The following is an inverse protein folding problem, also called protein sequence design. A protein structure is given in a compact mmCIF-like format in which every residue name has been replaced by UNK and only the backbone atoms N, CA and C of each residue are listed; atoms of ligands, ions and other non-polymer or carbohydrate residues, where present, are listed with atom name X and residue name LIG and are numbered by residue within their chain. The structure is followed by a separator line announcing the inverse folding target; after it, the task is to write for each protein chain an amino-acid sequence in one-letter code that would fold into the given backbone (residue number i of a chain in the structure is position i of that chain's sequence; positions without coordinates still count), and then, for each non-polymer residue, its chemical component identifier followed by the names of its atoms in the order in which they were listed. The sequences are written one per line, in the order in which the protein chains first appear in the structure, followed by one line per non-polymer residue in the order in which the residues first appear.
data_IF_156198935073
#
_entry.id   IF_156198935073
#
_cell.length_a   1.000
_cell.length_b   1.000
_cell.length_c   1.000
_cell.angle_alpha   90.00
_cell.angle_beta   90.00
_cell.angle_gamma   90.00
#
_symmetry.space_group_name_H-M   'P 1'
#
loop_
_entity.id
_entity.type
_entity.pdbx_description
1 polymer ?
#
# COMPACT_ATOMS: atom_id res chain seq x y z
N UNK A 1 -32.16 10.94 -28.60
CA UNK A 1 -32.67 12.07 -26.91
C UNK A 1 -31.36 11.88 -25.83
N UNK A 2 -31.32 13.01 -25.12
CA UNK A 2 -29.95 13.28 -24.49
C UNK A 2 -29.99 12.55 -23.38
N UNK A 3 -29.09 11.30 -22.85
CA UNK A 3 -28.89 10.27 -22.23
C UNK A 3 -28.82 11.21 -20.75
N UNK A 4 -29.04 12.64 -20.81
CA UNK A 4 -28.87 13.19 -19.03
C UNK A 4 -26.69 13.32 -18.77
N UNK A 5 -26.40 12.86 -19.79
CA UNK A 5 -24.87 13.07 -19.72
C UNK A 5 -24.44 14.36 -20.08
N UNK A 6 -23.71 14.99 -19.77
CA UNK A 6 -23.10 16.71 -20.39
C UNK A 6 -22.46 16.33 -21.51
N UNK A 7 -22.77 17.64 -22.75
CA UNK A 7 -22.67 17.24 -24.11
C UNK A 7 -21.20 17.39 -24.26
N UNK A 8 -20.26 17.41 -23.42
CA UNK A 8 -18.96 17.21 -23.51
C UNK A 8 -18.29 15.50 -23.39
N UNK A 9 -19.10 15.11 -22.99
CA UNK A 9 -18.61 13.33 -22.58
C UNK A 9 -19.41 12.43 -24.03
N UNK A 10 -18.88 12.63 -25.14
CA UNK A 10 -19.94 11.58 -26.06
C UNK A 10 -19.88 9.76 -25.94
N UNK A 11 -20.81 9.24 -25.23
CA UNK A 11 -20.66 7.63 -25.39
C UNK A 11 -19.92 7.33 -26.24
N UNK A 12 -19.22 5.97 -26.61
CA UNK A 12 -18.06 5.35 -27.46
C UNK A 12 -19.07 4.24 -27.63
N UNK A 13 -20.46 4.39 -27.08
CA UNK A 13 -20.74 2.58 -27.85
C UNK A 13 -20.35 1.50 -26.65
N UNK A 14 -19.30 1.96 -25.85
CA UNK A 14 -18.37 0.72 -25.21
C UNK A 14 -19.22 0.87 -23.27
N UNK A 15 -19.92 -0.39 -23.07
CA UNK A 15 -20.47 -0.65 -21.93
C UNK A 15 -20.01 -1.38 -20.98
N UNK A 16 -19.54 -1.18 -20.31
CA UNK A 16 -19.21 -2.09 -18.97
C UNK A 16 -19.94 -2.62 -17.82
N UNK A 17 -20.77 -3.46 -17.91
CA UNK A 17 -22.16 -4.47 -17.43
C UNK A 17 -21.03 -5.42 -15.77
N UNK A 18 -21.00 -4.43 -14.71
CA UNK A 18 -20.95 -5.24 -13.25
C UNK A 18 -21.83 -5.10 -12.78
N UNK A 19 -21.50 -6.08 -11.21
CA UNK A 19 -22.25 -5.89 -10.63
C UNK A 19 -22.66 -4.89 -9.22
N UNK A 20 -22.10 -3.44 -9.59
CA UNK A 20 -22.10 -2.19 -8.97
C UNK A 20 -22.96 -1.42 -10.02
N UNK A 21 -23.35 -1.81 -10.60
CA UNK A 21 -24.02 -0.50 -11.97
C UNK A 21 -23.29 -1.00 -13.26
N UNK A 22 -23.67 0.19 -14.31
CA UNK A 22 -23.67 0.46 -15.64
C UNK A 22 -22.41 1.60 -15.92
N UNK A 23 -21.24 0.86 -16.09
CA UNK A 23 -19.95 2.06 -16.01
C UNK A 23 -20.22 2.43 -17.93
N UNK A 24 -20.55 3.16 -18.27
CA UNK A 24 -20.16 4.22 -19.82
C UNK A 24 -18.97 4.36 -19.86
N UNK A 25 -18.57 4.13 -20.68
CA UNK A 25 -17.13 4.79 -21.64
C UNK A 25 -17.60 6.12 -22.53
N UNK A 26 -16.89 7.07 -22.30
CA UNK A 26 -17.20 8.29 -22.75
C UNK A 26 -15.59 9.20 -23.43
N UNK A 27 -15.85 9.52 -24.46
CA UNK A 27 -14.86 10.52 -25.12
C UNK A 27 -15.26 11.89 -24.28
N UNK A 28 -13.86 12.25 -24.36
CA UNK A 28 -14.04 13.66 -23.43
C UNK A 28 -13.81 14.57 -24.30
N UNK A 29 -14.63 15.16 -25.48
CA UNK A 29 -14.26 15.86 -26.32
C UNK A 29 -13.42 17.33 -26.08
N UNK A 30 -13.31 17.86 -24.98
CA UNK A 30 -12.88 18.95 -24.33
C UNK A 30 -11.09 18.71 -24.66
N UNK A 31 -11.27 17.49 -23.91
CA UNK A 31 -9.74 17.12 -23.27
C UNK A 31 -8.78 15.89 -24.42
N UNK A 32 -9.66 15.70 -24.85
CA UNK A 32 -9.19 14.21 -26.39
C UNK A 32 -8.93 13.15 -25.55
N UNK A 33 -9.95 12.78 -24.39
CA UNK A 33 -9.60 11.45 -23.93
C UNK A 33 -10.43 10.52 -23.93
N UNK A 34 -10.09 9.34 -23.44
CA UNK A 34 -11.35 8.31 -22.89
C UNK A 34 -11.15 8.41 -20.79
N UNK A 35 -12.62 8.27 -21.19
CA UNK A 35 -13.05 8.54 -19.53
C UNK A 35 -14.38 7.14 -19.39
N UNK A 36 -14.32 7.16 -17.98
CA UNK A 36 -15.50 5.87 -17.27
C UNK A 36 -16.80 6.98 -16.47
N UNK A 37 -17.64 6.86 -17.19
CA UNK A 37 -18.96 7.52 -16.57
C UNK A 37 -19.58 6.33 -15.64
N UNK A 38 -19.51 6.37 -14.28
CA UNK A 38 -20.26 5.02 -13.23
C UNK A 38 -21.61 6.12 -12.93
N UNK A 39 -22.44 5.38 -12.84
CA UNK A 39 -23.86 5.95 -12.16
C UNK A 39 -23.66 5.54 -10.60
N UNK A 40 -24.27 5.70 -9.35
CA UNK A 40 -24.81 6.13 -8.08
C UNK A 40 -25.85 6.02 -8.69
N UNK A 41 -26.75 4.35 -8.16
CA UNK A 41 -28.17 4.30 -7.63
C UNK A 41 -28.30 4.67 -6.25
N UNK A 42 -29.56 5.29 -6.04
CA UNK A 42 -30.26 5.90 -4.68
C UNK A 42 -29.65 6.68 -3.95
N UNK A 43 -29.12 7.99 -4.15
CA UNK A 43 -28.45 8.64 -3.30
C UNK A 43 -29.28 9.27 -1.85
N UNK A 44 -29.34 8.51 -1.02
CA UNK A 44 -29.91 8.92 0.18
C UNK A 44 -29.57 10.05 0.72
N UNK A 45 -27.99 10.57 0.49
CA UNK A 45 -27.83 11.57 1.19
C UNK A 45 -26.74 12.43 0.17
N UNK A 46 -27.09 13.30 -0.82
CA UNK A 46 -26.54 13.77 -2.47
C UNK A 46 -25.10 14.13 -1.59
N UNK A 47 -25.43 15.24 -0.43
CA UNK A 47 -24.25 15.90 0.20
C UNK A 47 -22.88 15.44 0.83
N UNK A 48 -23.56 14.49 1.08
CA UNK A 48 -22.38 13.49 1.78
C UNK A 48 -21.51 12.55 0.58
N UNK A 49 -22.34 12.49 -0.54
CA UNK A 49 -21.89 11.74 -1.38
C UNK A 49 -20.66 13.11 -2.06
N UNK A 50 -20.68 14.18 -2.53
CA UNK A 50 -20.36 14.75 -2.69
C UNK A 50 -18.84 15.25 -1.93
N UNK A 51 -19.11 15.42 -1.07
CA UNK A 51 -18.22 15.44 0.36
C UNK A 51 -16.94 14.28 -0.20
N UNK A 52 -17.51 13.53 -0.12
CA UNK A 52 -17.17 11.57 -0.75
C UNK A 52 -16.17 12.07 -2.12
N UNK A 53 -17.26 12.24 -2.63
CA UNK A 53 -16.19 12.51 -4.12
C UNK A 53 -14.89 13.54 -4.22
N UNK A 54 -14.98 14.77 -3.40
CA UNK A 54 -14.37 15.55 -3.25
C UNK A 54 -13.24 15.06 -2.09
N UNK A 55 -13.12 14.28 -1.41
CA UNK A 55 -11.95 13.70 -0.79
C UNK A 55 -11.05 12.91 -1.80
N UNK A 56 -11.67 12.19 -2.82
CA UNK A 56 -11.31 11.26 -3.92
C UNK A 56 -10.85 11.45 -4.81
N UNK A 57 -10.94 13.00 -4.96
CA UNK A 57 -10.60 14.15 -6.00
C UNK A 57 -8.97 14.48 -5.89
N UNK A 58 -9.12 14.42 -4.36
CA UNK A 58 -7.33 14.49 -3.85
C UNK A 58 -6.54 13.53 -3.15
N UNK A 59 -6.72 12.42 -3.62
CA UNK A 59 -6.16 11.38 -3.57
C UNK A 59 -4.97 11.58 -4.54
N UNK A 60 -3.72 11.76 -4.20
CA UNK A 60 -2.55 11.48 -5.14
C UNK A 60 -1.66 10.54 -5.37
N UNK A 61 -2.35 9.36 -6.17
CA UNK A 61 -1.85 7.85 -6.26
C UNK A 61 -1.51 7.69 -7.33
N UNK A 62 -0.46 6.81 -7.99
CA UNK A 62 -0.46 6.06 -9.04
C UNK A 62 -1.40 4.81 -8.96
N UNK A 63 -1.68 4.40 -8.11
CA UNK A 63 -2.40 3.03 -7.67
C UNK A 63 -4.12 3.26 -7.77
N UNK A 64 -4.50 4.24 -7.64
CA UNK A 64 -5.86 4.14 -7.76
C UNK A 64 -6.25 5.17 -9.14
N UNK A 65 -7.25 4.82 -9.33
CA UNK A 65 -7.99 5.70 -10.44
C UNK A 65 -8.33 7.31 -9.99
N UNK A 66 -8.07 8.25 -10.84
CA UNK A 66 -8.41 9.48 -10.77
C UNK A 66 -9.84 9.91 -11.10
N UNK A 67 -10.31 10.44 -9.90
CA UNK A 67 -11.67 10.95 -10.40
C UNK A 67 -11.17 12.39 -10.58
N UNK A 68 -11.95 12.34 -12.14
CA UNK A 68 -12.05 13.98 -12.40
C UNK A 68 -13.21 14.94 -12.06
N UNK A 69 -14.59 14.43 -12.21
CA UNK A 69 -15.58 15.21 -11.97
C UNK A 69 -16.65 14.28 -11.72
N UNK A 70 -17.65 14.73 -11.31
CA UNK A 70 -19.26 14.22 -10.82
C UNK A 70 -20.58 15.65 -11.04
N UNK A 71 -21.61 14.60 -11.54
CA UNK A 71 -22.52 15.32 -12.10
C UNK A 71 -23.75 14.69 -11.72
N UNK A 72 -25.00 16.16 -11.92
CA UNK A 72 -26.39 15.06 -11.74
C UNK A 72 -26.72 14.97 -13.33
N UNK A 73 -27.03 14.05 -13.06
CA UNK A 73 -27.48 13.25 -14.29
C UNK A 73 -29.22 13.87 -14.61
N UNK A 74 -29.80 14.71 -15.84
CA UNK A 74 -31.12 15.28 -15.72
C UNK A 74 -32.15 14.77 -16.11
N UNK A 75 -31.89 13.94 -16.20
CA UNK A 75 -33.60 12.90 -16.44
C UNK A 75 -33.58 11.74 -15.56
N UNK A 76 -33.04 10.83 -15.02
CA UNK A 76 -32.75 10.00 -14.23
C UNK A 76 -32.37 10.58 -12.95
N UNK A 77 -31.80 11.72 -12.65
CA UNK A 77 -31.29 12.24 -11.04
C UNK A 77 -30.29 11.14 -10.14
N UNK A 78 -29.84 10.56 -11.43
CA UNK A 78 -28.54 9.57 -10.87
C UNK A 78 -27.57 10.85 -10.53
N UNK A 79 -26.32 10.55 -9.45
CA UNK A 79 -24.84 11.29 -9.76
C UNK A 79 -24.22 9.92 -10.86
N UNK A 80 -23.40 10.98 -12.02
CA UNK A 80 -22.35 10.14 -12.42
C UNK A 80 -21.19 10.79 -12.25
N UNK A 81 -20.52 9.79 -11.92
CA UNK A 81 -18.91 10.09 -11.40
C UNK A 81 -18.06 9.64 -12.95
N UNK A 82 -17.36 10.95 -13.42
CA UNK A 82 -16.14 10.76 -14.32
C UNK A 82 -14.73 10.85 -13.92
N UNK A 83 -14.50 9.74 -13.92
CA UNK A 83 -12.66 9.02 -13.69
C UNK A 83 -11.91 8.45 -14.69
N UNK A 84 -11.00 8.00 -14.52
CA UNK A 84 -9.94 7.43 -15.01
C UNK A 84 -10.34 6.20 -16.08
N UNK A 85 -10.00 6.15 -17.11
CA UNK A 85 -10.62 4.45 -18.10
C UNK A 85 -9.19 4.29 -18.26
N UNK A 86 -9.23 2.66 -17.35
CA UNK A 86 -7.78 2.33 -17.23
C UNK A 86 -8.67 1.10 -17.88
N UNK A 87 -7.56 1.06 -19.40
CA UNK A 87 -7.81 -0.20 -21.10
C UNK A 87 -7.49 -0.98 -20.69
N UNK A 88 -6.35 -1.35 -19.75
CA UNK A 88 -5.88 -2.80 -19.65
C UNK A 88 -6.31 -3.98 -18.74
N UNK A 89 -5.79 -5.03 -18.41
CA UNK A 89 -6.63 -5.88 -18.16
C UNK A 89 -6.74 -6.19 -16.76
N UNK A 90 -7.82 -7.25 -16.07
CA UNK A 90 -8.37 -6.85 -15.19
C UNK A 90 -7.32 -8.07 -14.14
N UNK A 91 -6.91 -7.89 -12.86
CA UNK A 91 -5.87 -8.33 -11.92
C UNK A 91 -6.18 -9.72 -12.12
N UNK A 92 -7.36 -10.27 -12.18
CA UNK A 92 -7.78 -11.60 -11.96
C UNK A 92 -6.73 -12.30 -13.07
N UNK A 93 -6.42 -12.05 -14.61
CA UNK A 93 -5.56 -11.77 -15.29
C UNK A 93 -4.44 -12.40 -14.86
N UNK A 94 -3.94 -12.01 -13.72
CA UNK A 94 -2.87 -12.42 -13.05
C UNK A 94 -2.31 -14.31 -12.67
N UNK A 95 -3.77 -14.96 -12.24
CA UNK A 95 -3.62 -15.94 -12.05
C UNK A 95 -3.61 -16.99 -13.36
N UNK A 96 -3.64 -16.11 -14.39
CA UNK A 96 -3.65 -17.17 -15.58
C UNK A 96 -2.27 -17.70 -15.90
N UNK A 97 -1.70 -17.27 -15.49
CA UNK A 97 0.17 -17.44 -15.67
C UNK A 97 0.64 -18.68 -14.54
N UNK A 98 1.60 -19.65 -15.88
CA UNK A 98 1.67 -20.75 -15.38
C UNK A 98 2.68 -20.93 -13.71
N UNK A 99 3.22 -20.10 -13.40
CA UNK A 99 3.91 -19.77 -12.08
C UNK A 99 4.09 -18.39 -12.02
N UNK A 100 4.01 -18.66 -10.34
CA UNK A 100 3.85 -16.85 -9.74
C UNK A 100 5.34 -16.66 -8.79
N UNK A 101 6.01 -16.05 -9.48
CA UNK A 101 7.38 -15.71 -8.49
C UNK A 101 6.83 -14.94 -7.25
N UNK A 102 7.76 -15.19 -6.10
CA UNK A 102 7.95 -14.63 -5.23
C UNK A 102 7.69 -13.08 -5.36
N UNK A 103 8.76 -12.52 -6.12
CA UNK A 103 9.15 -11.29 -6.61
C UNK A 103 7.98 -10.81 -6.93
N UNK A 104 7.22 -11.47 -8.18
CA UNK A 104 6.07 -10.92 -8.74
C UNK A 104 5.00 -10.80 -7.58
N UNK A 105 4.66 -11.30 -7.14
CA UNK A 105 4.06 -11.85 -5.71
C UNK A 105 3.81 -10.36 -4.75
N UNK A 106 4.97 -10.08 -4.37
CA UNK A 106 5.23 -8.94 -3.45
C UNK A 106 5.26 -7.44 -4.29
N UNK A 107 5.44 -7.53 -5.71
CA UNK A 107 4.99 -6.21 -6.13
C UNK A 107 3.92 -6.12 -6.74
N UNK A 108 2.79 -6.87 -6.76
CA UNK A 108 1.25 -6.62 -6.73
C UNK A 108 1.24 -6.42 -5.40
N UNK A 109 1.26 -7.58 -4.53
CA UNK A 109 0.83 -6.41 -2.99
C UNK A 109 1.46 -5.61 -2.70
N UNK A 110 2.66 -4.91 -2.91
CA UNK A 110 2.94 -3.74 -2.79
C UNK A 110 2.33 -2.70 -2.99
N UNK A 111 1.98 -2.36 -4.95
CA UNK A 111 1.32 -1.98 -5.37
C UNK A 111 -0.41 -1.42 -4.79
N UNK A 112 -0.87 -2.69 -4.50
CA UNK A 112 -2.15 -2.73 -4.18
C UNK A 112 -2.38 -2.01 -2.60
N UNK A 113 -1.28 -2.54 -1.31
CA UNK A 113 -0.96 -2.10 -0.54
C UNK A 113 -0.94 -0.65 -0.28
N UNK A 114 0.18 0.15 -1.18
CA UNK A 114 0.18 1.29 -1.64
C UNK A 114 -0.99 2.37 -2.09
N UNK A 115 -1.66 1.36 -2.61
CA UNK A 115 -3.46 2.24 -3.28
C UNK A 115 -4.17 2.26 -2.43
N UNK A 116 -4.64 1.46 -1.55
CA UNK A 116 -4.91 1.38 0.35
C UNK A 116 -4.55 2.51 0.98
N UNK A 117 -3.22 2.13 1.23
CA UNK A 117 -2.54 3.13 1.57
C UNK A 117 -2.73 4.63 1.51
N UNK A 118 -2.43 5.09 0.74
CA UNK A 118 -3.17 6.57 -0.20
C UNK A 118 -4.67 7.21 0.25
N UNK A 119 -5.47 5.53 -0.01
CA UNK A 119 -7.25 6.06 0.14
C UNK A 119 -7.13 6.14 1.98
N UNK A 120 -6.22 5.65 2.60
CA UNK A 120 -6.60 5.80 4.04
C UNK A 120 -5.96 6.79 4.46
N UNK A 121 -4.62 7.65 4.14
CA UNK A 121 -4.07 8.82 4.36
C UNK A 121 -5.34 9.89 4.54
N UNK A 122 -6.29 10.07 3.39
CA UNK A 122 -7.51 10.99 2.95
C UNK A 122 -8.39 10.58 3.89
N UNK A 123 -8.59 10.16 4.96
CA UNK A 123 -9.61 9.28 5.70
C UNK A 123 -10.51 8.86 5.19
N UNK A 124 -10.52 7.90 4.13
CA UNK A 124 -11.86 7.02 3.35
C UNK A 124 -11.04 5.98 3.88
N UNK A 125 -12.28 5.12 3.58
CA UNK A 125 -12.15 3.47 3.65
C UNK A 125 -12.99 2.85 2.15
N UNK A 126 -12.18 1.70 1.72
CA UNK A 126 -13.01 1.82 -0.02
C UNK A 126 -13.90 0.76 0.28
N UNK A 127 -13.73 -0.28 1.55
CA UNK A 127 -14.66 -1.17 1.49
C UNK A 127 -15.20 -2.40 0.83
N UNK A 128 -14.66 -2.62 -0.20
CA UNK A 128 -14.66 -3.14 -1.28
C UNK A 128 -13.54 -3.93 -2.03
N UNK A 129 -12.54 -3.99 -1.23
CA UNK A 129 -10.68 -4.29 -1.70
C UNK A 129 -11.43 -5.89 -2.08
N UNK A 130 -11.06 -6.07 -3.48
CA UNK A 130 -11.11 -7.95 -4.00
C UNK A 130 -10.24 -7.26 -5.51
N UNK A 131 -9.53 -8.52 -6.25
CA UNK A 131 -9.49 -8.84 -7.40
C UNK A 131 -10.38 -7.95 -8.67
N UNK A 132 -11.30 -7.81 -8.81
CA UNK A 132 -12.18 -7.47 -9.68
C UNK A 132 -12.28 -5.92 -9.40
N UNK A 133 -11.92 -5.48 -8.35
CA UNK A 133 -12.01 -3.64 -8.37
C UNK A 133 -10.72 -3.10 -8.65
N UNK A 134 -9.55 -4.46 -9.26
CA UNK A 134 -8.39 -3.85 -9.52
C UNK A 134 -8.09 -4.27 -11.16
N UNK A 135 -7.37 -3.25 -11.67
CA UNK A 135 -6.92 -3.69 -13.22
C UNK A 135 -4.98 -3.39 -13.72
N UNK A 136 -4.97 -3.79 -13.79
CA UNK A 136 -3.63 -2.96 -14.96
C UNK A 136 -3.78 -2.21 -15.87
N UNK A 137 -2.90 -1.41 -15.65
CA UNK A 137 -2.77 -0.20 -16.85
C UNK A 137 -1.77 -0.48 -17.72
N UNK A 138 -1.77 -0.18 -19.19
CA UNK A 138 -0.88 -0.57 -19.90
C UNK A 138 0.55 -0.43 -19.77
N UNK A 139 0.82 0.27 -18.38
CA UNK A 139 2.30 0.12 -17.74
C UNK A 139 2.64 -0.51 -16.73
N UNK A 140 1.41 -1.89 -16.47
CA UNK A 140 1.70 -2.81 -15.83
C UNK A 140 1.32 -2.26 -13.95
N UNK A 141 0.68 -1.15 -14.13
CA UNK A 141 0.37 -0.48 -12.99
C UNK A 141 -1.05 -0.76 -12.87
N UNK A 142 -0.92 -1.42 -11.31
CA UNK A 142 -2.40 -1.95 -10.56
C UNK A 142 -3.03 -0.38 -10.11
N UNK A 143 -4.26 -0.08 -10.76
CA UNK A 143 -5.01 1.17 -10.31
C UNK A 143 -6.40 0.16 -9.51
N UNK A 144 -6.95 0.57 -8.31
CA UNK A 144 -8.35 0.17 -7.63
C UNK A 144 -8.73 1.71 -8.34
N UNK A 145 -10.19 0.81 -8.60
CA UNK A 145 -11.60 1.56 -8.60
C UNK A 145 -12.45 0.74 -7.92
N UNK A 146 -13.80 1.92 -8.14
CA UNK A 146 -15.19 1.64 -7.85
C UNK A 146 -15.18 1.85 -5.89
N UNK A 147 -14.73 3.05 -5.74
CA UNK A 147 -15.42 3.48 -5.03
C UNK A 147 -16.72 3.58 -4.48
N UNK A 148 -17.82 2.79 -5.29
CA UNK A 148 -18.99 2.72 -4.79
C UNK A 148 -19.42 2.76 -3.35
N UNK A 149 -18.84 2.11 -2.70
CA UNK A 149 -18.98 1.86 -1.42
C UNK A 149 -18.17 2.58 -0.16
N UNK A 150 -17.36 3.46 -0.85
CA UNK A 150 -16.13 4.59 0.30
C UNK A 150 -16.67 5.44 0.59
N UNK A 151 -16.14 5.51 2.23
CA UNK A 151 -17.05 6.97 3.19
C UNK A 151 -15.70 7.02 4.15
N UNK A 152 -15.87 8.20 4.49
CA UNK A 152 -15.35 8.71 6.06
C UNK A 152 -14.83 7.38 7.10
N UNK A 153 -13.55 7.21 7.76
CA UNK A 153 -13.67 7.05 8.50
C UNK A 153 -14.18 7.93 9.92
N UNK A 154 -14.88 6.62 11.18
CA UNK A 154 -15.72 7.51 12.34
C UNK A 154 -16.85 8.44 12.42
N UNK A 155 -17.14 8.84 10.84
CA UNK A 155 -18.50 9.15 11.30
C UNK A 155 -19.77 8.17 11.67
N UNK A 156 -20.34 8.55 12.42
CA UNK A 156 -21.34 7.68 12.91
C UNK A 156 -22.26 6.69 12.20
N UNK A 157 -21.83 5.96 11.18
CA UNK A 157 -22.32 5.13 10.15
C UNK A 157 -22.29 3.64 10.62
N UNK A 158 -23.16 3.44 11.18
CA UNK A 158 -23.98 2.14 11.11
C UNK A 158 -24.33 2.05 9.52
N UNK A 159 -24.28 1.16 8.92
CA UNK A 159 -25.57 0.86 7.76
C UNK A 159 -26.32 -0.37 8.65
N UNK A 160 -27.33 -0.49 8.34
CA UNK A 160 -28.18 -1.76 8.26
C UNK A 160 -28.30 -2.52 7.49
N UNK A 161 -27.11 -3.26 7.56
CA UNK A 161 -26.93 -4.42 6.39
C UNK A 161 -25.74 -4.84 6.35
N UNK A 162 -25.77 -6.16 5.63
CA UNK A 162 -23.97 -6.42 5.29
C UNK A 162 -23.64 -5.63 4.04
N UNK A 163 -22.41 -4.91 4.63
CA UNK A 163 -21.53 -4.17 2.98
C UNK A 163 -20.48 -4.24 2.80
N UNK A 164 -20.51 -5.33 1.54
CA UNK A 164 -18.96 -5.19 1.14
C UNK A 164 -19.33 -6.65 0.22
N UNK A 165 -18.22 -7.56 -0.53
CA UNK A 165 -18.38 -8.49 -1.41
C UNK A 165 -17.97 -10.00 -0.13
N UNK A 166 -19.25 -10.80 -0.43
CA UNK A 166 -18.95 -11.96 0.09
C UNK A 166 -17.74 -13.34 0.08
N UNK A 167 -16.91 -13.60 0.97
CA UNK A 167 -15.95 -14.53 0.39
C UNK A 167 -14.28 -13.02 0.62
N UNK A 168 -14.52 -11.94 0.48
CA UNK A 168 -13.19 -10.91 0.92
C UNK A 168 -14.04 -9.68 2.36
N UNK A 169 -15.48 -9.91 2.96
CA UNK A 169 -15.41 -8.77 4.03
C UNK A 169 -15.16 -9.68 4.95
N UNK A 170 -14.86 -8.99 6.14
CA UNK A 170 -14.25 -8.67 7.12
C UNK A 170 -15.85 -9.01 8.21
N UNK A 171 -15.15 -10.13 9.08
CA UNK A 171 -16.16 -10.77 10.12
C UNK A 171 -16.81 -9.54 11.06
N UNK A 172 -16.65 -8.51 11.32
CA UNK A 172 -17.31 -7.23 11.83
C UNK A 172 -18.45 -6.90 11.22
N UNK A 173 -18.22 -6.67 10.13
CA UNK A 173 -18.72 -6.76 9.02
C UNK A 173 -20.33 -7.70 8.81
N UNK A 174 -20.43 -8.76 9.59
CA UNK A 174 -21.03 -9.62 9.62
C UNK A 174 -22.32 -9.43 11.09
N UNK A 175 -21.66 -8.70 11.97
CA UNK A 175 -22.57 -8.51 13.06
C UNK A 175 -23.76 -7.69 13.51
N UNK A 176 -24.40 -8.15 14.04
CA UNK A 176 -25.63 -7.83 13.91
C UNK A 176 -25.32 -6.36 15.09
N UNK A 177 -26.02 -5.08 14.54
CA UNK A 177 -25.89 -4.00 15.23
C UNK A 177 -25.06 -2.90 14.82
N UNK A 178 -24.57 -1.48 15.48
CA UNK A 178 -23.58 -0.75 15.06
C UNK A 178 -22.36 -1.49 14.77
N UNK A 179 -21.72 -1.78 13.22
CA UNK A 179 -20.62 -1.85 12.83
C UNK A 179 -19.52 -1.17 12.83
N UNK A 180 -18.41 -0.77 13.29
CA UNK A 180 -17.39 0.37 12.83
C UNK A 180 -16.86 0.07 12.12
N UNK A 181 -17.34 0.79 11.08
CA UNK A 181 -15.82 1.20 10.05
C UNK A 181 -14.75 1.96 10.06
N UNK A 182 -13.70 1.23 10.43
CA UNK A 182 -11.90 1.23 10.17
C UNK A 182 -11.37 1.10 9.29
N UNK A 183 -10.15 1.18 8.82
CA UNK A 183 -9.57 1.11 8.10
C UNK A 183 -9.15 -0.33 8.00
N UNK A 184 -9.65 -0.88 8.82
CA UNK A 184 -9.47 -2.48 9.75
C UNK A 184 -9.92 -3.77 8.79
N UNK A 185 -11.15 -2.86 8.40
CA UNK A 185 -11.97 -3.64 7.00
C UNK A 185 -11.13 -3.63 5.86
N UNK A 186 -10.68 -2.92 5.27
CA UNK A 186 -9.90 -2.74 4.06
C UNK A 186 -8.58 -3.45 4.14
N UNK A 187 -8.07 -3.70 5.54
CA UNK A 187 -6.83 -4.55 5.76
C UNK A 187 -7.08 -5.91 5.89
N UNK A 188 -7.78 -6.81 6.28
CA UNK A 188 -8.42 -7.73 5.98
C UNK A 188 -8.95 -8.44 4.70
N UNK A 189 -9.48 -7.31 4.11
CA UNK A 189 -9.83 -7.59 2.51
C UNK A 189 -8.80 -7.19 1.45
N UNK A 190 -7.72 -6.77 1.72
CA UNK A 190 -6.14 -7.19 1.62
C UNK A 190 -5.06 -8.53 1.72
N UNK A 191 -5.96 -8.91 3.11
CA UNK A 191 -5.18 -10.09 3.28
C UNK A 191 -6.08 -11.06 2.84
N UNK A 192 -7.22 -11.51 2.24
CA UNK A 192 -8.31 -12.18 1.44
C UNK A 192 -7.68 -12.23 0.20
N UNK A 193 -7.30 -11.05 -0.71
CA UNK A 193 -6.81 -11.14 -1.68
C UNK A 193 -5.45 -11.31 -1.95
N UNK A 194 -4.46 -11.43 -0.89
CA UNK A 194 -3.15 -11.61 -0.90
C UNK A 194 -3.35 -13.35 -0.89
N UNK A 195 -4.05 -14.00 -0.07
CA UNK A 195 -4.49 -15.35 -0.30
C UNK A 195 -5.00 -15.21 -2.19
N UNK A 196 -5.91 -15.17 -2.62
CA UNK A 196 -6.12 -15.05 -3.96
C UNK A 196 -4.81 -15.07 -4.97
N UNK A 197 -4.42 -14.15 -4.67
CA UNK A 197 -2.75 -13.68 -5.75
C UNK A 197 -2.15 -14.89 -5.46
N UNK A 198 -2.10 -15.70 -4.34
CA UNK A 198 -1.23 -16.71 -4.18
C UNK A 198 -1.31 -17.58 -5.34
N UNK A 199 -2.35 -17.89 -5.90
CA UNK A 199 -2.44 -18.68 -7.07
C UNK A 199 -2.31 -20.35 -6.28
N UNK A 200 -3.26 -20.31 -4.98
CA UNK A 200 -3.50 -21.09 -4.12
C UNK A 200 -4.95 -20.95 -3.71
N UNK A 201 -6.14 -21.93 -3.60
CA UNK A 201 -7.32 -21.45 -3.05
C UNK A 201 -7.54 -21.20 -1.71
N UNK A 202 -8.38 -19.97 -1.45
CA UNK A 202 -8.74 -19.52 -0.35
C UNK A 202 -9.42 -20.52 0.62
N UNK A 203 -8.29 -20.53 1.88
CA UNK A 203 -8.52 -21.66 2.92
C UNK A 203 -10.30 -21.63 3.20
N UNK A 204 -10.66 -22.46 2.98
CA UNK A 204 -12.60 -22.55 3.36
C UNK A 204 -13.09 -22.15 4.42
N UNK A 205 -12.31 -21.88 5.89
CA UNK A 205 -12.58 -21.29 7.17
C UNK A 205 -12.84 -19.73 6.65
N UNK A 206 -12.09 -19.35 5.86
CA UNK A 206 -11.94 -17.59 5.13
C UNK A 206 -13.08 -17.74 4.44
N UNK A 207 -13.95 -18.54 3.74
CA UNK A 207 -15.09 -18.24 2.76
C UNK A 207 -16.10 -18.49 3.48
N UNK A 208 -16.25 -18.55 4.53
CA UNK A 208 -17.46 -19.08 5.81
C UNK A 208 -18.22 -17.41 6.14
N UNK A 209 -19.44 -17.57 6.48
CA UNK A 209 -20.43 -16.35 6.44
C UNK A 209 -20.42 -16.20 7.91
N UNK A 210 -20.13 -15.61 8.96
CA UNK A 210 -18.73 -15.15 9.18
C UNK A 210 -17.73 -15.92 8.85
N UNK A 211 -16.83 -15.62 8.35
CA UNK A 211 -15.37 -16.28 7.95
C UNK A 211 -15.07 -16.64 9.62
N UNK A 212 -14.43 -17.72 9.70
CA UNK A 212 -13.78 -18.46 10.83
C UNK A 212 -12.20 -18.32 10.79
N UNK A 213 -11.67 -17.30 11.91
CA UNK A 213 -10.97 -17.01 11.76
C UNK A 213 -9.59 -18.09 13.19
N UNK A 214 -10.52 -18.94 13.51
CA UNK A 214 -9.77 -20.14 14.75
C UNK A 214 -8.62 -20.59 14.05
N UNK A 215 -8.59 -21.02 13.02
CA UNK A 215 -7.93 -22.41 12.49
C UNK A 215 -7.63 -22.05 10.81
N UNK A 216 -7.12 -20.80 10.65
CA UNK A 216 -6.73 -20.21 9.53
C UNK A 216 -5.35 -20.78 8.61
N UNK A 217 -4.90 -21.11 8.08
CA UNK A 217 -3.23 -21.87 7.48
C UNK A 217 -2.38 -20.14 7.66
N UNK A 218 -1.31 -20.33 8.13
CA UNK A 218 -0.19 -19.05 7.88
C UNK A 218 -0.29 -18.94 6.79
N UNK A 219 0.18 -17.59 5.79
CA UNK A 219 1.25 -17.36 4.57
C UNK A 219 2.12 -17.98 4.63
N UNK A 220 2.95 -18.17 5.55
CA UNK A 220 3.81 -19.22 5.69
C UNK A 220 3.80 -20.60 4.98
N UNK A 221 2.75 -21.10 4.79
CA UNK A 221 2.97 -22.33 4.33
C UNK A 221 2.00 -22.30 2.51
N UNK A 222 2.40 -21.34 1.92
CA UNK A 222 2.68 -20.72 0.63
C UNK A 222 3.97 -21.21 0.05
N UNK A 223 3.96 -21.88 -1.28
CA UNK A 223 4.60 -22.29 -1.92
C UNK A 223 5.78 -21.25 -2.75
N UNK A 224 5.61 -20.01 -2.30
CA UNK A 224 5.94 -18.64 -2.13
C UNK A 224 7.60 -18.30 -1.58
N UNK A 225 7.77 -19.22 -0.43
CA UNK A 225 8.86 -18.87 0.05
C UNK A 225 8.77 -17.57 0.65
N UNK A 226 7.90 -16.56 1.10
CA UNK A 226 7.59 -15.54 1.48
C UNK A 226 8.47 -15.51 3.05
N UNK A 227 9.39 -14.45 2.91
CA UNK A 227 9.80 -14.19 4.13
C UNK A 227 8.76 -13.64 5.80
N UNK A 228 9.60 -14.09 6.57
CA UNK A 228 8.58 -14.55 7.75
C UNK A 228 8.36 -13.11 8.19
N UNK A 229 9.32 -11.89 8.50
CA UNK A 229 8.16 -11.08 8.88
C UNK A 229 7.30 -9.97 7.58
N UNK A 230 7.56 -10.38 6.35
CA UNK A 230 5.87 -10.46 5.69
C UNK A 230 4.83 -11.32 6.01
N UNK A 231 5.29 -12.85 6.30
CA UNK A 231 4.26 -13.91 6.45
C UNK A 231 3.76 -13.33 7.96
N UNK A 232 4.13 -12.94 9.10
CA UNK A 232 3.92 -12.30 10.48
C UNK A 232 2.82 -11.26 10.08
N UNK A 233 3.21 -10.34 9.17
CA UNK A 233 2.36 -9.20 9.41
C UNK A 233 1.02 -9.33 8.61
N UNK A 234 0.89 -10.52 7.36
CA UNK A 234 0.34 -10.98 6.37
C UNK A 234 -0.96 -11.60 7.59
N UNK A 235 -0.42 -12.18 8.43
CA UNK A 235 -1.11 -13.33 9.31
C UNK A 235 -2.19 -12.00 9.84
N UNK A 236 -1.03 -11.11 10.40
CA UNK A 236 -2.04 -9.97 11.07
C UNK A 236 -3.00 -9.51 10.35
N UNK A 237 -3.45 -9.62 9.00
CA UNK A 237 -4.16 -9.15 8.96
C UNK A 237 -5.51 -10.03 8.38
N UNK A 238 -5.73 -10.93 9.12
CA UNK A 238 -6.83 -12.38 9.19
C UNK A 238 -7.02 -12.67 10.95
N UNK A 239 -7.21 -11.58 11.58
CA UNK A 239 -6.92 -11.98 13.02
C UNK A 239 -8.37 -10.93 13.14
N UNK A 240 -9.31 -11.75 14.83
CA UNK A 240 -10.60 -11.21 15.09
C UNK A 240 -10.25 -9.02 15.55
N UNK A 241 -9.77 -9.32 16.34
CA UNK A 241 -9.07 -7.69 17.01
C UNK A 241 -8.89 -6.91 15.94
N UNK A 242 -9.66 -5.71 15.75
CA UNK A 242 -9.45 -4.45 14.58
C UNK A 242 -8.23 -4.49 15.01
N UNK A 243 -7.98 -3.98 16.11
CA UNK A 243 -6.85 -2.57 16.30
C UNK A 243 -5.19 -3.66 16.68
N UNK A 244 -5.46 -5.17 15.96
CA UNK A 244 -4.15 -5.90 15.82
C UNK A 244 -3.82 -5.89 14.51
N UNK A 245 -4.91 -5.47 14.00
CA UNK A 245 -4.17 -5.44 12.42
C UNK A 245 -3.59 -4.79 11.52
N UNK A 246 -2.40 -4.91 10.90
CA UNK A 246 -1.23 -3.73 10.91
C UNK A 246 -2.57 -2.58 10.20
N UNK A 247 -1.36 -1.43 10.06
CA UNK A 247 -1.68 -0.48 8.87
C UNK A 247 -1.51 -0.42 7.51
N UNK A 248 -1.89 -0.12 6.72
CA UNK A 248 -1.37 -0.36 5.14
C UNK A 248 -0.52 0.26 4.95
N UNK A 249 0.16 1.73 5.88
CA UNK A 249 1.14 1.82 5.42
C UNK A 249 2.44 0.99 5.88
N UNK A 250 2.50 0.28 7.03
CA UNK A 250 3.07 -0.59 7.80
C UNK A 250 3.43 -1.88 6.67
N UNK A 251 2.27 -1.89 5.96
CA UNK A 251 2.34 -3.18 5.04
C UNK A 251 2.90 -2.69 3.86
N UNK A 252 2.56 -1.37 3.23
CA UNK A 252 3.49 -0.95 2.15
C UNK A 252 4.92 -0.78 2.59
N UNK A 253 5.60 -0.35 3.97
CA UNK A 253 6.37 -0.06 3.74
C UNK A 253 7.59 -1.54 3.90
N UNK A 254 7.19 -2.10 4.95
CA UNK A 254 7.57 -3.48 4.53
C UNK A 254 7.69 -4.52 3.49
N UNK A 255 7.11 -4.10 2.83
CA UNK A 255 7.17 -4.39 1.31
C UNK A 255 7.91 -3.89 0.44
N UNK A 256 7.81 -2.82 0.41
CA UNK A 256 8.72 -2.14 -0.29
C UNK A 256 10.40 -2.13 0.60
N UNK A 257 10.67 -2.47 1.43
CA UNK A 257 12.04 -2.50 1.99
C UNK A 257 12.70 -4.09 1.65
N UNK A 258 11.68 -5.07 1.65
CA UNK A 258 12.19 -6.22 0.66
C UNK A 258 12.47 -6.70 -0.55
N UNK A 259 11.00 -5.51 -1.39
CA UNK A 259 11.43 -5.34 -2.88
C UNK A 259 12.83 -4.50 -2.87
N UNK A 260 13.24 -3.64 -2.57
CA UNK A 260 14.38 -2.95 -2.29
C UNK A 260 15.70 -4.06 -1.82
N UNK A 261 15.75 -4.90 -1.13
CA UNK A 261 16.46 -5.63 -0.79
C UNK A 261 17.65 -5.91 -1.21
N UNK A 262 18.99 -5.27 -0.52
CA UNK A 262 20.06 -5.80 -1.47
C UNK A 262 20.54 -4.37 -2.39
N UNK A 263 19.54 -3.37 -2.79
CA UNK A 263 19.64 -2.16 -2.87
C UNK A 263 20.00 -1.08 -2.87
N UNK A 264 20.01 -0.98 -1.51
CA UNK A 264 20.60 0.28 -0.58
C UNK A 264 22.13 0.20 -0.80
N UNK A 265 22.44 1.13 -0.38
CA UNK A 265 23.85 1.74 -0.66
C UNK A 265 24.27 2.78 0.63
N UNK A 266 25.42 2.64 1.35
CA UNK A 266 25.96 3.86 1.79
C UNK A 266 27.10 4.34 1.87
N UNK A 267 27.78 5.96 2.12
CA UNK A 267 29.27 6.43 2.08
C UNK A 267 29.29 6.93 3.14
N UNK A 268 30.38 6.20 3.51
CA UNK A 268 31.59 7.18 4.71
C UNK A 268 32.27 7.74 4.06
N UNK A 269 32.44 8.86 4.22
CA UNK A 269 33.76 9.88 3.99
C UNK A 269 34.42 9.66 5.79
N UNK A 270 35.74 9.54 5.59
CA UNK A 270 36.52 9.82 6.40
C UNK A 270 38.01 10.33 6.11
N UNK A 271 38.76 11.41 6.25
CA UNK A 271 39.73 11.89 5.79
C UNK A 271 39.99 12.70 4.25
N UNK A 272 40.61 11.69 3.51
CA UNK A 272 40.43 11.77 1.71
C UNK A 272 39.54 10.06 1.56
N UNK A 273 39.47 9.21 2.73
CA UNK A 273 39.38 7.88 2.41
C UNK A 273 37.94 7.80 1.99
N UNK A 274 37.18 6.92 1.42
CA UNK A 274 35.57 6.67 0.94
C UNK A 274 35.25 5.21 1.35
N UNK A 275 34.67 4.56 2.06
CA UNK A 275 34.21 3.27 2.39
C UNK A 275 32.44 3.33 2.02
N UNK A 276 32.37 2.18 0.84
CA UNK A 276 30.87 2.00 0.22
C UNK A 276 30.48 0.82 1.44
N UNK A 277 29.25 0.81 1.97
CA UNK A 277 28.31 -0.90 1.69
C UNK A 277 27.32 -0.71 0.72
N UNK A 278 27.40 -1.89 0.05
CA UNK A 278 26.29 -2.81 -0.40
C UNK A 278 26.23 -4.15 -0.64
N UNK A 279 25.32 -4.28 -1.41
CA UNK A 279 25.18 -6.08 -1.23
C UNK A 279 26.77 -6.39 -1.60
N UNK A 280 27.44 -6.18 -2.33
CA UNK A 280 28.88 -6.19 -2.44
C UNK A 280 29.73 -6.44 -1.52
N UNK A 281 29.88 -5.24 -0.56
CA UNK A 281 30.66 -4.74 0.71
C UNK A 281 29.80 -4.54 1.81
N UNK A 282 29.43 -5.53 2.38
CA UNK A 282 28.51 -5.58 3.49
C UNK A 282 28.95 -5.23 4.97
N UNK A 283 30.46 -5.14 5.20
CA UNK A 283 31.42 -4.83 6.37
C UNK A 283 32.07 -3.98 6.13
N UNK A 284 32.34 -2.66 6.71
CA UNK A 284 33.00 -1.14 7.22
C UNK A 284 33.23 -1.54 8.02
N UNK A 285 34.87 -1.39 8.50
CA UNK A 285 35.68 -1.24 9.68
C UNK A 285 36.37 0.16 9.75
N UNK A 286 36.22 0.72 10.88
CA UNK A 286 36.85 2.13 10.71
C UNK A 286 37.46 1.77 12.29
N UNK A 287 38.60 1.75 12.74
CA UNK A 287 39.34 1.75 13.63
C UNK A 287 40.03 2.72 13.79
N UNK A 288 39.61 4.01 14.39
CA UNK A 288 40.74 5.28 14.14
C UNK A 288 41.43 5.68 15.99
N UNK A 289 43.00 5.30 16.17
CA UNK A 289 43.42 4.98 17.15
C UNK A 289 43.56 5.96 17.84
N UNK A 290 42.96 5.96 19.15
CA UNK A 290 42.98 7.26 20.62
C UNK A 290 41.90 7.68 20.57
N UNK A 291 40.93 7.47 19.48
CA UNK A 291 39.85 7.73 19.13
C UNK A 291 38.51 6.96 19.08
N UNK A 292 38.83 5.75 18.91
CA UNK A 292 37.52 4.70 18.88
C UNK A 292 37.36 4.03 17.68
N UNK A 293 37.14 3.21 17.89
CA UNK A 293 36.18 2.18 16.69
C UNK A 293 35.07 1.87 16.41
N UNK A 294 34.49 1.78 15.01
CA UNK A 294 33.34 1.24 14.66
C UNK A 294 33.11 0.12 13.29
N UNK A 295 32.31 -0.62 13.24
CA UNK A 295 31.94 -1.16 12.08
C UNK A 295 30.42 -1.02 11.83
N UNK A 296 30.39 -0.97 10.85
CA UNK A 296 28.88 -0.75 10.37
C UNK A 296 28.45 -2.19 9.03
N UNK A 297 27.51 -2.80 9.30
CA UNK A 297 27.31 -3.77 8.55
C UNK A 297 25.78 -3.91 7.88
N UNK A 298 25.99 -4.20 6.55
CA UNK A 298 24.20 -4.50 6.09
C UNK A 298 24.35 -5.16 5.96
N UNK A 299 22.47 -5.70 6.49
CA UNK A 299 22.53 -6.81 6.22
C UNK A 299 21.27 -7.12 5.38
N UNK A 300 21.37 -6.35 4.24
CA UNK A 300 20.53 -6.28 2.79
C UNK A 300 19.25 -5.53 3.22
N UNK A 301 18.57 -4.92 4.00
CA UNK A 301 17.59 -3.98 4.45
C UNK A 301 18.19 -2.84 5.21
N UNK A 302 18.92 -3.15 6.07
CA UNK A 302 19.52 -1.88 7.20
C UNK A 302 21.07 -1.81 7.18
N UNK A 303 21.64 -0.77 7.64
CA UNK A 303 22.54 -0.45 8.00
C UNK A 303 22.91 -0.72 9.50
N UNK A 304 23.63 -1.07 10.13
CA UNK A 304 23.22 -1.22 11.87
C UNK A 304 25.24 -1.56 12.57
N UNK A 305 25.36 -0.69 13.82
CA UNK A 305 26.29 -1.16 14.11
C UNK A 305 26.97 -2.61 14.54
N UNK A 306 27.62 -3.11 14.07
CA UNK A 306 27.92 -4.41 14.11
C UNK A 306 29.05 -4.99 15.57
N UNK A 307 30.13 -3.66 15.86
CA UNK A 307 30.65 -3.36 16.72
C UNK A 307 31.01 -2.02 17.06
N UNK A 308 31.47 -1.73 18.66
CA UNK A 308 31.80 0.14 18.44
C UNK A 308 32.46 -0.70 19.80
N UNK A 309 33.77 0.56 20.30
CA UNK A 309 34.37 1.04 20.68
C UNK A 309 35.12 1.94 21.45
N UNK A 310 35.91 2.41 22.61
CA UNK A 310 36.03 3.72 22.71
C UNK A 310 34.85 4.61 22.50
N UNK A 311 34.59 6.34 22.41
CA UNK A 311 33.68 7.00 22.42
C UNK A 311 33.43 7.65 21.12
N UNK A 312 32.36 6.63 20.82
CA UNK A 312 31.45 6.74 19.62
C UNK A 312 29.95 7.31 19.44
N UNK A 313 29.74 8.34 19.08
CA UNK A 313 28.46 8.79 18.55
C UNK A 313 27.90 8.62 17.72
N UNK A 314 26.50 8.70 17.60
CA UNK A 314 25.75 8.88 16.71
C UNK A 314 25.01 10.15 16.34
N UNK A 315 24.72 11.18 15.63
CA UNK A 315 23.99 12.68 16.20
C UNK A 315 23.86 13.00 17.72
N UNK A 316 25.08 12.65 18.21
CA UNK A 316 25.51 13.12 19.69
C UNK A 316 25.21 12.44 20.50
N UNK A 317 24.53 11.18 20.28
CA UNK A 317 24.13 9.55 21.34
C UNK A 317 25.03 8.63 21.22
N UNK A 318 25.19 8.16 22.70
CA UNK A 318 26.01 7.21 22.45
C UNK A 318 26.00 5.74 21.59
N UNK A 319 26.18 5.03 20.76
CA UNK A 319 26.14 4.26 20.15
C UNK A 319 25.92 2.69 20.85
N UNK A 320 25.29 1.75 20.38
CA UNK A 320 25.80 0.27 20.81
C UNK A 320 25.49 -0.76 20.04
N UNK A 321 26.45 -1.67 20.16
CA UNK A 321 26.22 -3.13 19.24
C UNK A 321 24.68 -3.36 18.89
N UNK A 322 24.51 -3.32 17.72
CA UNK A 322 22.91 -3.83 17.00
C UNK A 322 22.02 -2.01 16.26
N UNK A 323 22.31 -1.37 17.34
CA UNK A 323 21.74 -0.55 16.59
C UNK A 323 21.71 0.07 15.27
N UNK A 324 20.65 0.85 14.69
CA UNK A 324 20.11 1.13 13.66
C UNK A 324 20.67 2.32 13.12
N UNK A 325 21.50 2.49 12.06
CA UNK A 325 22.20 4.67 11.38
C UNK A 325 20.66 5.16 10.60
N UNK A 326 20.62 6.18 11.14
CA UNK A 326 19.79 6.52 10.24
C UNK A 326 20.49 7.26 9.05
N UNK A 327 19.38 7.39 7.97
CA UNK A 327 19.39 7.93 6.86
C UNK A 327 20.55 8.57 6.12
N UNK A 328 20.77 9.65 7.05
CA UNK A 328 21.41 10.90 7.39
C UNK A 328 22.17 11.59 8.90
N UNK A 329 23.14 10.86 9.03
CA UNK A 329 23.61 11.02 10.23
C UNK A 329 25.66 11.57 10.25
N UNK A 330 25.68 12.07 11.62
CA UNK A 330 27.43 12.33 11.32
C UNK A 330 27.41 11.18 12.89
N UNK A 331 28.96 10.59 12.37
CA UNK A 331 29.20 9.58 13.44
C UNK A 331 30.64 10.70 14.00
N UNK A 332 30.16 10.62 15.02
CA UNK A 332 31.10 11.48 15.99
C UNK A 332 32.30 10.14 16.31
N UNK A 333 33.67 10.17 16.70
CA UNK A 333 34.65 9.62 17.34
C UNK A 333 35.38 10.49 17.93
N UNK A 334 35.59 10.00 19.54
CA UNK A 334 36.41 10.39 20.53
C UNK A 334 35.19 11.42 21.09
N UNK A 335 35.91 11.53 23.05
CA UNK A 335 35.01 12.08 23.74
C UNK A 335 34.77 13.42 23.51
N UNK A 336 34.19 13.94 24.89
CA UNK A 336 33.64 15.13 24.73
C UNK A 336 34.76 16.58 25.13
N UNK A 337 35.75 15.70 26.53
CA UNK A 337 36.95 16.79 26.72
C UNK A 337 37.90 17.26 25.33
N UNK A 338 37.43 16.57 24.09
CA UNK A 338 38.15 17.03 23.15
C UNK A 338 37.78 18.00 22.14
N UNK A 339 36.48 18.25 22.12
CA UNK A 339 36.04 19.22 21.77
C UNK A 339 36.18 19.51 20.31
N UNK A 340 36.97 20.64 19.86
CA UNK A 340 37.32 20.31 18.31
C UNK A 340 38.01 19.42 17.92
N UNK A 341 38.71 18.69 18.38
CA UNK A 341 39.52 17.76 17.85
C UNK A 341 39.27 16.27 17.91
N UNK A 342 37.55 16.22 18.10
CA UNK A 342 36.52 15.15 17.75
C UNK A 342 37.04 14.67 16.11
N UNK A 343 36.26 13.34 15.74
CA UNK A 343 36.14 13.31 14.31
C UNK A 343 35.04 12.97 14.01
N UNK A 344 34.61 13.82 12.83
CA UNK A 344 32.87 13.81 12.43
C UNK A 344 33.24 12.82 10.97
N UNK A 345 32.42 12.12 10.90
CA UNK A 345 32.36 11.29 10.03
C UNK A 345 30.67 11.47 9.41
N UNK A 346 30.55 11.70 7.51
CA UNK A 346 29.43 11.91 7.14
C UNK A 346 29.15 10.43 6.88
N UNK A 347 27.65 9.94 7.04
CA UNK A 347 27.17 8.37 6.54
C UNK A 347 26.08 8.50 6.01
N UNK A 348 25.76 8.64 4.27
CA UNK A 348 24.91 8.60 3.91
C UNK A 348 24.33 7.60 3.37
N UNK A 349 22.53 7.25 3.17
CA UNK A 349 22.24 6.05 2.66
C UNK A 349 21.59 6.35 1.69
N UNK A 350 22.09 5.76 0.41
CA UNK A 350 21.34 5.81 -0.44
C UNK A 350 19.42 5.81 -0.84
N UNK A 351 18.60 6.63 -1.41
CA UNK A 351 17.07 6.35 -1.57
C UNK A 351 16.95 5.25 -2.79
N UNK A 352 16.91 4.46 -2.74
CA UNK A 352 16.06 3.49 -4.10
C UNK A 352 14.80 3.59 -4.13
N UNK A 353 14.51 3.67 -5.34
CA UNK A 353 12.72 2.93 -5.28
C UNK A 353 12.49 1.89 -5.83
N UNK A 354 11.30 1.59 -5.58
CA UNK A 354 10.63 -0.17 -6.14
C UNK A 354 10.57 0.49 -7.62
N UNK A 355 11.14 -0.57 -8.01
CA UNK A 355 11.02 -0.65 -9.80
C UNK A 355 9.59 -1.35 -10.28
N UNK A 356 8.68 -1.15 -10.60
CA UNK A 356 7.42 -1.72 -10.59
C UNK A 356 7.59 -2.83 -12.36
#
# INVERSE_FOLDING_TARGET
MSNGIPPRYVPTGKVLTGGMGEVLICQDTSLEREVAIKFIQNVGDQRRLFDEIAALQKIRSKHVVQIFDAFLNEVDRRIGIIQEYVSGNDLTSFLGKESISLNEYLKVLYQIASGISDIHAQGLIHRDIKPNNMKFDQSNIIKIFDFGLARFSGRNDSTLGFAGTPGFAAPELYRSGLVPFTNAVDTYAFGITAWYLSGIEIPEPLLRRPPDLTNVPSFGSLPLRVPQPIVNLLDRTLIEDLNDRPSMSNITNLLGNYLLKDKHRALLVYGRETYNLSKATRLVKLDVQNYGSLHIRYDGLNFLIDFVSGAVFVNNQVVQRGQLLPKDCVITLGDSSRGANRIFITFDISNPEVVL
#
